data_IF_620173408239
#
_entry.id   IF_620173408239
#
_cell.length_a   1.000
_cell.length_b   1.000
_cell.length_c   1.000
_cell.angle_alpha   90.00
_cell.angle_beta   90.00
_cell.angle_gamma   90.00
#
_symmetry.space_group_name_H-M   'P 1'
#
loop_
_entity.id
_entity.type
_entity.pdbx_description
1 polymer ?
#
# COMPACT_ATOMS: atom_id res chain seq x y z
N UNK A 1 -43.96 -2.08 18.63
CA UNK A 1 -43.15 -1.16 19.39
C UNK A 1 -41.72 -1.44 18.90
N UNK A 2 -41.48 -2.85 19.43
CA UNK A 2 -40.12 -3.33 19.70
C UNK A 2 -38.92 -2.96 18.26
N UNK A 3 -40.07 -2.89 17.17
CA UNK A 3 -38.88 -2.64 16.27
C UNK A 3 -38.09 -1.29 15.86
N UNK A 4 -38.99 -0.04 16.78
CA UNK A 4 -38.30 1.26 16.68
C UNK A 4 -37.20 1.30 17.01
N UNK A 5 -37.54 0.38 18.71
CA UNK A 5 -36.10 0.80 19.46
C UNK A 5 -35.03 -0.21 18.67
N UNK A 6 -35.02 -1.13 18.26
CA UNK A 6 -34.58 -1.95 17.40
C UNK A 6 -33.33 -1.00 16.64
N UNK A 7 -33.85 -0.36 15.52
CA UNK A 7 -33.86 0.56 14.52
C UNK A 7 -32.79 1.41 15.12
N UNK A 8 -33.17 2.21 16.24
CA UNK A 8 -32.58 3.38 16.97
C UNK A 8 -31.28 2.40 17.50
N UNK A 9 -31.48 1.30 17.99
CA UNK A 9 -29.81 0.62 18.41
C UNK A 9 -29.11 0.49 17.41
N UNK A 10 -29.31 -0.26 16.34
CA UNK A 10 -28.74 -0.47 15.25
C UNK A 10 -28.13 1.00 14.29
N UNK A 11 -28.60 1.98 14.64
CA UNK A 11 -28.02 3.11 14.02
C UNK A 11 -26.64 3.82 15.50
N UNK A 12 -26.78 3.31 16.39
CA UNK A 12 -26.15 3.81 17.73
C UNK A 12 -24.78 2.74 17.06
N UNK A 13 -25.10 1.36 17.27
CA UNK A 13 -24.43 0.06 16.75
C UNK A 13 -23.32 0.51 15.37
N UNK A 14 -23.64 1.45 14.47
CA UNK A 14 -23.04 1.28 13.35
C UNK A 14 -22.54 2.99 13.54
N UNK A 15 -22.90 3.67 14.54
CA UNK A 15 -22.07 4.66 14.42
C UNK A 15 -20.43 4.27 15.35
N UNK A 16 -20.83 3.70 16.54
CA UNK A 16 -19.68 2.68 17.23
C UNK A 16 -18.97 1.80 16.17
N UNK A 17 -19.63 1.24 15.56
CA UNK A 17 -18.50 0.48 14.00
C UNK A 17 -17.90 1.27 13.28
N UNK A 18 -18.35 1.96 12.94
CA UNK A 18 -17.97 2.92 12.17
C UNK A 18 -16.60 3.83 12.69
N UNK A 19 -16.19 3.83 13.79
CA UNK A 19 -15.70 4.67 14.87
C UNK A 19 -14.30 3.30 15.24
N UNK A 20 -14.93 2.62 15.63
CA UNK A 20 -13.80 1.29 16.33
C UNK A 20 -13.16 1.05 14.78
N UNK A 21 -13.75 0.86 13.56
CA UNK A 21 -13.28 0.16 12.11
C UNK A 21 -11.94 0.96 11.75
N UNK A 22 -12.12 2.50 12.05
CA UNK A 22 -11.55 3.93 11.96
C UNK A 22 -10.40 3.42 12.66
N UNK A 23 -10.34 3.71 14.05
CA UNK A 23 -9.76 3.41 15.15
C UNK A 23 -8.25 2.08 14.91
N UNK A 24 -9.47 0.91 15.12
CA UNK A 24 -8.52 -0.19 14.27
C UNK A 24 -7.42 -0.32 12.85
N UNK A 25 -8.45 0.26 12.09
CA UNK A 25 -7.20 0.72 10.90
C UNK A 25 -6.09 1.71 11.09
N UNK A 26 -6.57 2.92 11.79
CA UNK A 26 -6.10 3.88 12.10
C UNK A 26 -4.22 2.91 12.94
N UNK A 27 -4.72 2.57 13.79
CA UNK A 27 -3.54 1.46 14.36
C UNK A 27 -2.75 0.59 13.77
N UNK A 28 -3.72 -0.33 12.74
CA UNK A 28 -2.90 -1.36 11.74
C UNK A 28 -2.26 -0.29 11.16
N UNK A 29 -2.28 1.22 10.54
CA UNK A 29 -1.44 1.34 9.47
C UNK A 29 -0.08 2.17 10.63
N UNK A 30 -0.62 2.67 11.81
CA UNK A 30 0.47 3.26 12.95
C UNK A 30 1.28 2.34 13.45
N UNK A 31 1.17 1.05 13.45
CA UNK A 31 1.79 -0.04 14.27
C UNK A 31 2.81 -1.01 13.71
N UNK A 32 1.81 -1.22 12.32
CA UNK A 32 1.93 -2.69 11.43
C UNK A 32 2.89 -1.44 10.28
N UNK A 33 1.96 -0.67 9.47
CA UNK A 33 2.17 -0.30 8.24
C UNK A 33 3.71 0.75 8.02
N UNK A 34 3.40 1.82 9.59
CA UNK A 34 4.34 2.69 9.39
C UNK A 34 6.16 2.23 9.77
N UNK A 35 5.87 1.26 11.16
CA UNK A 35 7.19 1.12 11.37
C UNK A 35 7.92 0.25 10.22
N UNK A 36 7.02 -1.00 9.64
CA UNK A 36 7.17 -1.29 8.18
C UNK A 36 7.75 -0.84 7.23
N UNK A 37 7.53 0.49 7.00
CA UNK A 37 8.12 1.58 5.97
C UNK A 37 9.21 2.30 6.37
N UNK A 38 9.81 3.04 7.91
CA UNK A 38 10.57 2.74 8.65
C UNK A 38 12.03 2.16 8.13
N UNK A 39 11.43 0.29 8.29
CA UNK A 39 12.64 -0.19 8.33
C UNK A 39 12.98 -0.16 6.82
N UNK A 40 11.96 -0.97 6.24
CA UNK A 40 12.39 -0.40 4.83
C UNK A 40 12.80 0.53 3.78
N UNK A 41 12.54 1.77 4.25
CA UNK A 41 13.07 2.55 4.44
C UNK A 41 14.68 3.12 4.59
N UNK A 42 14.88 2.99 5.71
CA UNK A 42 16.13 2.80 6.45
C UNK A 42 16.93 1.66 5.95
N UNK A 43 16.65 0.39 5.72
CA UNK A 43 17.53 -0.40 5.55
C UNK A 43 17.62 -0.80 4.15
N UNK A 44 16.87 -0.52 3.08
CA UNK A 44 16.62 -0.58 1.67
C UNK A 44 16.63 0.61 0.88
N UNK A 45 16.64 0.21 -0.28
CA UNK A 45 16.21 1.12 -1.66
C UNK A 45 15.55 0.87 -2.71
N UNK A 46 14.65 -0.15 -2.53
CA UNK A 46 14.11 -1.26 -3.63
C UNK A 46 13.60 0.27 -4.73
N UNK A 47 13.48 1.14 -4.71
CA UNK A 47 13.31 2.76 -5.52
C UNK A 47 14.77 2.89 -5.57
N UNK A 48 15.71 2.44 -5.62
CA UNK A 48 17.00 3.21 -6.10
C UNK A 48 16.74 4.64 -6.01
N UNK A 49 16.00 5.50 -5.26
CA UNK A 49 15.89 6.98 -4.98
C UNK A 49 17.24 7.70 -4.11
N UNK A 50 17.51 6.88 -3.16
CA UNK A 50 18.88 7.41 -2.43
C UNK A 50 20.33 8.19 -3.24
N UNK A 51 20.25 7.61 -4.40
CA UNK A 51 21.63 7.39 -5.10
C UNK A 51 20.71 8.56 -6.07
N UNK A 52 21.23 10.14 -6.21
CA UNK A 52 21.13 10.82 -7.32
C UNK A 52 21.72 10.63 -8.72
N UNK A 53 21.02 9.68 -9.33
CA UNK A 53 21.21 9.40 -10.59
C UNK A 53 21.02 10.69 -11.74
N UNK A 54 22.08 10.45 -12.63
CA UNK A 54 21.80 11.70 -13.50
C UNK A 54 20.36 11.68 -14.22
N UNK A 55 20.10 10.24 -14.77
CA UNK A 55 18.94 9.41 -15.59
C UNK A 55 18.22 8.90 -14.26
N UNK A 56 17.04 8.62 -14.86
CA UNK A 56 15.72 7.61 -14.15
C UNK A 56 15.05 6.94 -14.80
N UNK A 57 16.52 6.74 -15.74
CA UNK A 57 15.99 5.42 -16.76
C UNK A 57 16.61 4.18 -15.97
N UNK A 58 16.18 2.71 -15.68
CA UNK A 58 17.00 1.50 -15.55
C UNK A 58 16.75 0.78 -16.65
N UNK A 59 17.67 0.29 -17.01
CA UNK A 59 17.40 -0.70 -18.11
C UNK A 59 16.44 -1.82 -17.61
N UNK A 60 15.54 -2.26 -18.69
CA UNK A 60 15.22 -3.74 -18.29
C UNK A 60 15.73 -4.43 -18.21
N UNK A 61 15.31 -5.99 -17.34
CA UNK A 61 16.11 -6.83 -17.19
C UNK A 61 15.52 -7.86 -18.12
N UNK A 62 16.34 -8.13 -19.26
CA UNK A 62 16.12 -8.63 -20.45
C UNK A 62 16.28 -7.36 -21.92
N UNK A 63 16.77 -6.34 -21.79
CA UNK A 63 16.77 -5.97 -22.74
C UNK A 63 17.96 -6.40 -23.75
N UNK A 64 16.66 -6.41 -24.87
CA UNK A 64 16.97 -7.48 -25.89
C UNK A 64 18.58 -6.68 -26.76
N UNK A 65 19.63 -8.04 -26.77
CA UNK A 65 20.99 -7.66 -26.58
C UNK A 65 21.32 -7.84 -28.24
N UNK A 66 20.56 -8.08 -29.28
CA UNK A 66 20.77 -7.98 -30.81
C UNK A 66 19.10 -7.97 -31.49
N UNK A 67 19.55 -7.33 -32.65
CA UNK A 67 18.32 -7.30 -33.63
C UNK A 67 17.35 -8.97 -33.33
N UNK A 68 18.21 -9.54 -33.64
CA UNK A 68 18.17 -11.23 -33.41
C UNK A 68 16.65 -11.36 -32.75
N UNK A 69 17.29 -10.55 -31.36
CA UNK A 69 16.14 -11.24 -30.03
C UNK A 69 15.02 -10.09 -30.43
N UNK A 70 15.08 -9.32 -30.58
CA UNK A 70 13.78 -8.08 -31.10
C UNK A 70 12.84 -9.18 -31.67
N UNK A 71 13.28 -9.96 -32.79
CA UNK A 71 12.70 -10.42 -34.11
C UNK A 71 12.05 -11.67 -32.91
N UNK A 72 12.03 -12.00 -31.56
CA UNK A 72 11.69 -13.34 -30.97
C UNK A 72 10.35 -12.35 -30.62
N UNK A 73 10.19 -11.26 -30.23
CA UNK A 73 8.91 -10.67 -29.40
C UNK A 73 7.73 -10.71 -29.95
N UNK A 74 7.47 -11.35 -31.45
CA UNK A 74 6.49 -11.27 -31.59
C UNK A 74 5.64 -12.60 -32.54
#
# INVERSE_FOLDING_TARGET
MFRKLYQKWMAIANVIGNFNSRVVLSLLYAIVVLPFGLVVRVFADPLAIRRRKSSAWTTPRGATKSVEDARRQF
#
